data_IF_464679870569
#
_entry.id   IF_464679870569
#
_cell.length_a   1.000
_cell.length_b   1.000
_cell.length_c   1.000
_cell.angle_alpha   90.00
_cell.angle_beta   90.00
_cell.angle_gamma   90.00
#
_symmetry.space_group_name_H-M   'P 1'
#
loop_
_entity.id
_entity.type
_entity.pdbx_description
1 polymer ?
#
# COMPACT_ATOMS: atom_id res chain seq x y z
N UNK A 1 19.16 -5.35 5.93
CA UNK A 1 18.45 -5.90 5.43
C UNK A 1 18.90 -4.95 4.47
N UNK A 2 19.21 -5.15 2.53
CA UNK A 2 18.94 -3.94 2.03
C UNK A 2 17.36 -3.68 1.14
N UNK A 3 16.96 -1.97 1.38
CA UNK A 3 16.11 -1.24 1.53
C UNK A 3 14.63 -2.12 0.50
N UNK A 4 15.31 -2.66 -0.54
CA UNK A 4 14.55 -3.30 -1.50
C UNK A 4 14.14 -4.58 -1.18
N UNK A 5 14.88 -5.63 -0.46
CA UNK A 5 14.08 -6.28 0.70
C UNK A 5 13.33 -6.25 1.54
N UNK A 6 13.17 -5.06 1.75
CA UNK A 6 12.40 -4.50 3.14
C UNK A 6 11.10 -4.18 2.20
N UNK A 7 11.19 -3.57 1.19
CA UNK A 7 10.15 -3.45 0.37
C UNK A 7 9.37 -4.95 -0.20
N UNK A 8 10.09 -5.81 -0.57
CA UNK A 8 9.51 -7.02 -1.22
C UNK A 8 8.75 -7.68 0.28
N UNK A 9 9.23 -7.78 1.42
CA UNK A 9 8.88 -7.87 2.49
C UNK A 9 7.17 -7.67 2.69
N UNK A 10 7.39 -6.11 2.56
CA UNK A 10 5.85 -5.17 3.04
C UNK A 10 4.92 -5.27 2.15
N UNK A 11 5.50 -5.76 0.93
CA UNK A 11 4.33 -5.56 -0.24
C UNK A 11 3.85 -7.05 -0.14
N UNK A 12 4.33 -7.76 -0.03
CA UNK A 12 4.34 -9.41 -0.17
C UNK A 12 2.90 -9.70 1.29
N UNK A 13 3.29 -9.17 2.19
CA UNK A 13 2.79 -9.76 3.39
C UNK A 13 1.45 -8.26 3.59
N UNK A 14 1.32 -7.24 2.69
CA UNK A 14 0.45 -6.47 3.03
C UNK A 14 -1.06 -6.70 1.57
N UNK A 15 0.01 -7.32 1.07
CA UNK A 15 -0.97 -7.91 -0.15
C UNK A 15 -1.70 -9.63 0.21
N UNK A 16 -0.92 -10.19 0.96
CA UNK A 16 -1.26 -11.30 1.31
C UNK A 16 -2.28 -10.89 2.72
N UNK A 17 -2.29 -10.50 3.64
CA UNK A 17 -2.89 -9.86 4.79
C UNK A 17 -4.52 -9.53 3.90
N UNK A 18 -4.44 -8.66 2.84
CA UNK A 18 -5.37 -8.29 2.17
C UNK A 18 -6.50 -9.26 1.44
N UNK A 19 -5.87 -9.84 0.79
CA UNK A 19 -6.71 -11.20 -0.01
C UNK A 19 -6.86 -12.13 1.25
N UNK A 20 -5.79 -12.40 2.20
CA UNK A 20 -6.95 -12.92 2.87
C UNK A 20 -8.34 -12.35 3.73
N UNK A 21 -8.29 -10.87 4.12
CA UNK A 21 -9.18 -10.17 4.35
C UNK A 21 -10.03 -10.10 3.01
N UNK A 22 -9.85 -10.08 1.84
CA UNK A 22 -10.66 -10.02 1.18
C UNK A 22 -11.72 -11.21 0.61
N UNK A 23 -10.76 -12.76 0.80
CA UNK A 23 -11.42 -13.92 0.81
C UNK A 23 -12.35 -14.28 1.55
N UNK A 24 -12.13 -13.71 2.85
CA UNK A 24 -12.39 -14.90 4.33
C UNK A 24 -13.81 -14.78 4.55
N UNK A 25 -14.74 -13.64 3.62
CA UNK A 25 -15.92 -13.73 4.13
C UNK A 25 -16.76 -13.73 5.22
N UNK A 26 -16.17 -13.27 6.09
CA UNK A 26 -16.97 -12.96 7.83
C UNK A 26 -16.99 -11.39 7.80
N UNK A 27 -17.74 -11.29 8.69
CA UNK A 27 -17.26 -9.62 9.57
C UNK A 27 -16.27 -9.39 9.40
N UNK A 28 -15.42 -10.26 10.31
CA UNK A 28 -14.34 -9.67 10.84
C UNK A 28 -13.29 -9.73 9.60
N UNK A 29 -13.03 -9.88 8.64
CA UNK A 29 -12.29 -9.91 7.55
C UNK A 29 -12.64 -9.24 6.64
N UNK A 30 -13.74 -8.90 6.65
CA UNK A 30 -14.66 -7.25 5.79
C UNK A 30 -14.13 -6.05 6.48
N UNK A 31 -14.41 -5.90 7.82
CA UNK A 31 -13.83 -4.91 8.74
C UNK A 31 -12.64 -4.75 8.43
N UNK A 32 -11.68 -5.80 8.85
CA UNK A 32 -10.14 -5.76 8.23
C UNK A 32 -9.84 -5.13 6.91
N UNK A 33 -10.50 -5.61 6.25
CA UNK A 33 -10.22 -4.81 4.27
C UNK A 33 -10.82 -3.85 4.48
N UNK A 34 -11.45 -3.16 5.02
CA UNK A 34 -12.21 -1.76 5.20
C UNK A 34 -11.42 -1.14 5.57
N UNK A 35 -10.66 -1.26 6.82
CA UNK A 35 -9.94 -0.79 7.37
C UNK A 35 -8.63 -0.46 7.23
N UNK A 36 -7.93 -1.31 6.40
CA UNK A 36 -6.98 -1.71 5.07
C UNK A 36 -7.13 -0.31 3.88
N UNK A 37 -8.11 -0.46 3.78
CA UNK A 37 -8.51 0.78 2.66
C UNK A 37 -8.64 2.10 2.72
N UNK A 38 -8.86 2.74 4.21
CA UNK A 38 -9.04 3.60 4.78
C UNK A 38 -7.39 4.18 5.09
N UNK A 39 -6.77 4.75 3.95
CA UNK A 39 -5.57 5.18 3.98
C UNK A 39 -5.76 6.73 3.90
N UNK A 40 -4.71 7.35 5.22
CA UNK A 40 -4.34 9.21 5.00
C UNK A 40 -2.80 8.70 5.03
N UNK A 41 -2.80 10.45 5.05
CA UNK A 41 -1.33 10.97 4.22
C UNK A 41 -0.63 10.47 5.84
N UNK A 42 0.54 10.37 5.43
CA UNK A 42 1.33 9.93 6.37
C UNK A 42 1.42 7.86 6.68
N UNK A 43 0.14 7.31 6.01
CA UNK A 43 0.75 6.16 6.35
C UNK A 43 1.64 5.69 5.68
N UNK A 44 2.46 4.21 6.04
CA UNK A 44 2.70 3.36 4.87
C UNK A 44 1.85 2.40 3.98
N UNK A 45 2.16 2.52 2.95
CA UNK A 45 0.75 1.85 2.38
C UNK A 45 2.28 1.22 0.89
N UNK A 46 0.93 0.31 0.18
CA UNK A 46 1.39 -0.33 -1.50
C UNK A 46 0.56 -0.67 -1.81
N UNK A 47 0.64 0.02 -3.38
CA UNK A 47 0.18 -0.20 -4.47
C UNK A 47 -0.49 -1.07 -5.14
N UNK A 48 -1.45 -1.45 -5.40
CA UNK A 48 -2.47 -3.17 -5.40
C UNK A 48 -2.20 -2.86 -7.15
N UNK A 49 -2.76 -2.20 -7.61
CA UNK A 49 -2.88 -2.88 -9.18
C UNK A 49 -1.66 -3.01 -10.23
N UNK A 50 -0.41 -2.51 -9.58
CA UNK A 50 0.69 -2.84 -10.62
C UNK A 50 1.33 -4.27 -9.74
N UNK A 51 1.83 -5.24 -10.42
CA UNK A 51 2.41 -6.71 -10.08
C UNK A 51 3.75 -6.33 -11.33
N UNK A 52 3.74 -5.81 -11.88
CA UNK A 52 5.40 -5.54 -13.02
C UNK A 52 6.09 -4.86 -12.25
N UNK A 53 6.03 -3.98 -11.31
CA UNK A 53 6.96 -2.86 -10.98
C UNK A 53 7.54 -3.64 -9.87
N UNK A 54 8.63 -3.70 -9.51
CA UNK A 54 9.28 -4.07 -8.41
C UNK A 54 8.37 -3.15 -6.73
N UNK A 55 8.54 -4.21 -6.03
CA UNK A 55 8.11 -3.61 -4.47
C UNK A 55 8.87 -2.08 -4.53
N UNK A 56 9.56 -1.87 -4.42
CA UNK A 56 10.42 -0.37 -3.84
C UNK A 56 9.60 0.27 -4.28
N UNK A 57 9.20 0.57 -5.68
CA UNK A 57 8.74 1.48 -6.35
C UNK A 57 6.94 1.32 -5.60
N UNK A 58 6.19 0.44 -5.29
CA UNK A 58 5.03 0.24 -4.90
C UNK A 58 4.86 0.67 -3.67
N UNK A 59 5.87 0.49 -2.77
CA UNK A 59 5.92 0.49 -1.38
C UNK A 59 6.22 1.91 -0.69
N UNK A 60 5.90 2.53 0.30
CA UNK A 60 6.47 3.53 0.08
C UNK A 60 5.34 4.86 1.54
N UNK A 61 5.83 5.72 2.19
CA UNK A 61 4.70 6.48 2.73
C UNK A 61 3.90 7.71 1.62
N UNK A 62 2.54 7.78 1.93
CA UNK A 62 2.03 8.54 1.59
C UNK A 62 2.00 10.27 1.72
N UNK A 63 2.18 10.80 1.11
CA UNK A 63 2.60 12.10 1.11
C UNK A 63 1.84 13.34 0.68
N UNK A 64 0.89 13.24 -0.37
CA UNK A 64 -0.10 13.99 -0.90
C UNK A 64 -0.98 13.21 -1.57
N UNK A 65 -2.29 13.11 -1.60
CA UNK A 65 -3.22 13.07 -2.19
C UNK A 65 -4.16 14.43 -2.83
N UNK A 66 -4.51 14.16 -4.19
CA UNK A 66 -4.64 15.51 -5.11
C UNK A 66 -5.76 14.86 -6.46
N UNK A 67 -6.16 16.12 -7.06
CA UNK A 67 -7.19 15.50 -8.41
C UNK A 67 -6.14 15.91 -9.53
N UNK A 68 -5.92 15.24 -10.63
CA UNK A 68 -4.90 15.87 -11.83
C UNK A 68 -6.63 16.89 -12.59
N UNK A 69 -5.86 17.26 -13.76
CA UNK A 69 -6.49 18.19 -14.61
C UNK A 69 -8.02 17.75 -15.09
N UNK A 70 -7.86 15.97 -15.34
CA UNK A 70 -8.77 14.65 -15.78
C UNK A 70 -10.14 14.50 -14.35
N UNK A 71 -9.46 15.03 -13.24
CA UNK A 71 -10.30 14.58 -12.13
C UNK A 71 -9.90 12.77 -12.11
N UNK A 72 -9.10 12.63 -12.36
CA UNK A 72 -8.14 11.30 -11.80
C UNK A 72 -7.79 11.43 -10.46
N UNK A 73 -8.13 10.57 -9.64
CA UNK A 73 -7.30 10.95 -8.05
C UNK A 73 -5.72 9.78 -8.29
N UNK A 74 -4.58 11.28 -7.74
CA UNK A 74 -3.42 10.91 -8.03
C UNK A 74 -2.84 10.71 -6.51
N UNK A 75 -1.70 10.06 -6.24
CA UNK A 75 -0.94 9.63 -5.19
C UNK A 75 0.21 10.40 -5.60
N UNK A 76 1.07 11.03 -4.24
CA UNK A 76 2.09 11.01 -4.20
C UNK A 76 2.58 10.26 -3.14
N UNK A 77 3.82 9.36 -3.38
CA UNK A 77 3.80 8.57 -2.55
C UNK A 77 5.67 8.55 -2.35
N UNK A 78 6.59 9.09 -0.63
CA UNK A 78 7.60 8.44 -0.61
C UNK A 78 8.17 6.97 -0.67
N UNK A 79 8.72 6.49 -1.64
CA UNK A 79 9.36 5.30 -1.35
C UNK A 79 10.35 4.90 0.20
N UNK A 80 10.83 3.76 0.07
CA UNK A 80 11.83 3.95 0.88
C UNK A 80 13.19 3.94 1.09
N UNK A 81 13.74 3.93 -0.22
CA UNK A 81 14.44 5.02 -0.74
C UNK A 81 14.65 6.16 -0.70
N UNK A 82 13.20 7.12 -0.33
CA UNK A 82 13.35 8.34 -0.29
C UNK A 82 12.81 9.13 -1.53
N UNK A 83 13.12 8.44 -2.28
CA UNK A 83 12.61 9.04 -3.87
C UNK A 83 11.25 9.01 -3.90
N UNK A 84 10.29 10.47 -4.60
CA UNK A 84 8.93 10.53 -4.62
C UNK A 84 8.50 10.01 -6.05
N UNK A 85 7.36 9.23 -5.63
CA UNK A 85 6.67 8.39 -6.88
C UNK A 85 5.06 8.44 -7.10
N UNK A 86 4.67 9.10 -8.10
CA UNK A 86 3.24 9.28 -8.41
C UNK A 86 2.85 8.93 -8.84
N UNK A 87 1.16 8.23 -8.79
CA UNK A 87 0.23 7.51 -9.32
C UNK A 87 -0.72 7.44 -9.00
N UNK A 88 -1.33 7.43 -10.04
CA UNK A 88 -2.75 7.63 -10.68
C UNK A 88 -3.58 6.87 -10.77
N UNK A 89 -5.01 6.90 -10.98
CA UNK A 89 -6.21 6.30 -10.94
C UNK A 89 -5.28 4.12 -10.29
N UNK A 90 -5.11 4.53 -9.19
CA UNK A 90 -4.61 3.25 -8.37
C UNK A 90 -5.27 3.19 -7.00
N UNK A 91 -5.45 2.18 -6.32
CA UNK A 91 -5.95 1.43 -5.09
C UNK A 91 -4.51 1.11 -3.96
N UNK A 92 -4.31 1.90 -3.19
CA UNK A 92 -4.09 1.79 -2.05
C UNK A 92 -4.20 0.89 -0.55
N UNK A 93 -3.60 0.49 -0.77
CA UNK A 93 -3.94 -0.70 0.87
C UNK A 93 -2.93 0.33 1.96
N UNK A 94 -3.09 0.47 3.12
CA UNK A 94 -2.43 0.56 4.74
C UNK A 94 -1.65 -0.55 5.17
N UNK A 95 -0.23 0.20 4.99
CA UNK A 95 0.81 -1.51 5.40
C UNK A 95 0.69 -1.52 7.18
N UNK A 96 0.48 -2.41 7.64
CA UNK A 96 0.08 -2.60 9.25
C UNK A 96 1.36 -3.21 9.65
N UNK A 97 2.35 -2.55 11.00
CA UNK A 97 3.43 -3.23 11.36
C UNK A 97 2.78 -4.38 11.69
N UNK A 98 1.83 -4.89 12.12
CA UNK A 98 1.44 -5.75 12.95
C UNK A 98 1.56 -7.29 11.10
N UNK A 99 1.60 -6.89 10.03
CA UNK A 99 1.52 -7.74 9.16
C UNK A 99 3.50 -8.06 8.37
N UNK A 100 3.70 -6.63 8.78
CA UNK A 100 5.21 -6.63 8.70
C UNK A 100 6.11 -7.46 9.24
N UNK A 101 6.24 -7.45 10.94
CA UNK A 101 6.87 -7.33 11.57
C UNK A 101 5.89 -8.48 12.30
N UNK A 102 6.32 -9.85 12.32
CA UNK A 102 5.83 -10.90 13.27
C UNK A 102 6.80 -10.73 14.46
N UNK A 103 6.57 -10.08 15.34
CA UNK A 103 6.91 -10.60 17.13
C UNK A 103 6.76 -11.84 16.83
#
# INVERSE_FOLDING_TARGET
MKVEQVAEIIDANARMAYKHAYSGGTHKSEEQRKNMEKVEIDDLVTVTLSSHVSAINRVGYLRNRFQDKHKNECYLIERLNGEIAEWSDCQLIKVYESYVFKK
#
